data_IF_925737030874
#
_entry.id   IF_925737030874
#
_cell.length_a   1.000
_cell.length_b   1.000
_cell.length_c   1.000
_cell.angle_alpha   90.00
_cell.angle_beta   90.00
_cell.angle_gamma   90.00
#
_symmetry.space_group_name_H-M   'P 1'
#
loop_
_entity.id
_entity.type
_entity.pdbx_description
1 polymer ?
#
# COMPACT_ATOMS: atom_id res chain seq x y z
N UNK A 1 71.80 27.63 -34.10
CA UNK A 1 70.82 27.54 -34.76
C UNK A 1 69.80 26.33 -34.35
N UNK A 2 68.58 27.16 -35.59
CA UNK A 2 67.42 26.21 -35.54
C UNK A 2 67.60 25.14 -36.24
N UNK A 3 66.65 24.08 -35.99
CA UNK A 3 65.19 24.12 -36.42
C UNK A 3 64.94 22.57 -36.27
N UNK A 4 63.12 22.51 -35.24
CA UNK A 4 62.74 21.60 -35.31
C UNK A 4 61.84 21.19 -36.39
N UNK A 5 61.58 20.03 -37.24
CA UNK A 5 60.44 19.79 -38.28
C UNK A 5 59.99 18.48 -37.39
N UNK A 6 58.25 18.47 -37.03
CA UNK A 6 57.63 17.18 -37.16
C UNK A 6 57.21 16.52 -38.46
N UNK A 7 57.46 15.39 -38.38
CA UNK A 7 57.05 14.51 -39.65
C UNK A 7 56.32 12.65 -39.08
N UNK A 8 55.15 13.00 -40.04
CA UNK A 8 54.07 11.84 -39.27
C UNK A 8 54.19 10.54 -40.06
N UNK A 9 53.24 9.91 -39.86
CA UNK A 9 52.25 8.74 -40.39
C UNK A 9 52.77 7.69 -40.67
N UNK A 10 52.46 6.42 -39.95
CA UNK A 10 51.63 5.28 -40.35
C UNK A 10 52.46 3.63 -40.74
N UNK A 11 52.17 2.99 -39.88
CA UNK A 11 52.09 1.71 -39.88
C UNK A 11 50.95 1.01 -39.24
N UNK A 12 50.30 0.12 -40.55
CA UNK A 12 48.94 -0.21 -39.79
C UNK A 12 49.18 -2.02 -39.48
N UNK A 13 48.17 -2.34 -38.33
CA UNK A 13 47.74 -3.92 -38.55
C UNK A 13 46.44 -4.19 -38.04
N UNK A 14 45.78 -4.83 -39.96
CA UNK A 14 44.46 -5.25 -39.81
C UNK A 14 44.40 -6.02 -38.48
N UNK A 15 43.19 -5.90 -37.81
CA UNK A 15 42.67 -6.78 -37.34
C UNK A 15 40.97 -7.29 -37.64
N UNK A 16 40.82 -8.16 -38.03
CA UNK A 16 39.26 -8.05 -38.17
C UNK A 16 38.11 -8.23 -37.13
N UNK A 17 37.91 -7.36 -37.10
CA UNK A 17 36.46 -7.68 -36.09
C UNK A 17 35.38 -8.43 -36.68
N UNK A 18 35.13 -9.53 -36.12
CA UNK A 18 34.15 -10.22 -35.96
C UNK A 18 33.22 -9.93 -35.38
N UNK A 19 31.71 -9.48 -35.92
CA UNK A 19 30.63 -8.74 -34.98
C UNK A 19 30.04 -10.00 -34.20
N UNK A 20 30.62 -10.41 -32.79
CA UNK A 20 29.17 -10.83 -31.95
C UNK A 20 28.25 -9.63 -31.48
N UNK A 21 27.26 -10.09 -32.33
CA UNK A 21 25.73 -9.84 -31.93
C UNK A 21 25.18 -10.27 -30.49
N UNK A 22 25.88 -9.93 -29.42
CA UNK A 22 24.92 -10.54 -28.05
C UNK A 22 23.64 -9.79 -28.04
N UNK A 23 22.66 -10.07 -28.53
CA UNK A 23 21.16 -10.09 -28.02
C UNK A 23 20.94 -10.44 -26.61
N UNK A 24 21.48 -9.07 -25.91
CA UNK A 24 20.52 -9.23 -24.43
C UNK A 24 19.54 -9.28 -24.79
N UNK A 25 18.87 -10.39 -24.49
CA UNK A 25 16.81 -10.54 -24.02
C UNK A 25 17.28 -9.95 -22.15
N UNK A 26 17.06 -8.75 -22.02
CA UNK A 26 16.51 -8.31 -20.92
C UNK A 26 15.08 -8.71 -20.80
N UNK A 27 15.01 -9.93 -20.36
CA UNK A 27 13.32 -10.41 -19.78
C UNK A 27 13.46 -9.74 -18.33
N UNK A 28 13.37 -8.23 -18.51
CA UNK A 28 12.86 -7.27 -17.31
C UNK A 28 11.78 -7.71 -16.61
N UNK A 29 11.66 -9.11 -16.05
CA UNK A 29 10.38 -9.62 -15.28
C UNK A 29 10.92 -9.54 -14.14
N UNK A 30 11.82 -8.54 -12.90
CA UNK A 30 12.00 -8.50 -12.00
C UNK A 30 10.47 -7.41 -11.22
N UNK A 31 9.65 -7.81 -11.35
CA UNK A 31 8.02 -8.18 -9.74
C UNK A 31 8.96 -7.57 -8.99
N UNK A 32 9.98 -7.44 -8.16
CA UNK A 32 10.45 -7.59 -6.99
C UNK A 32 9.21 -7.03 -6.17
N UNK A 33 8.90 -7.14 -5.62
CA UNK A 33 8.11 -6.28 -4.40
C UNK A 33 9.19 -5.46 -3.72
N UNK A 34 9.40 -4.33 -3.92
CA UNK A 34 10.35 -3.74 -3.23
C UNK A 34 9.36 -3.41 -2.18
N UNK A 35 10.62 -4.14 -0.71
CA UNK A 35 9.98 -3.47 0.48
C UNK A 35 10.29 -2.10 0.64
N UNK A 36 8.99 -1.51 1.76
CA UNK A 36 8.93 -0.08 1.48
C UNK A 36 10.25 0.31 2.10
N UNK A 37 10.62 2.03 1.30
CA UNK A 37 12.02 2.03 1.69
C UNK A 37 11.87 2.69 3.40
N UNK A 38 10.97 2.43 3.88
CA UNK A 38 10.07 3.02 5.08
C UNK A 38 10.47 1.60 6.00
N UNK A 39 11.30 2.37 7.24
CA UNK A 39 11.44 0.67 8.26
C UNK A 39 10.55 1.40 9.38
N UNK A 40 9.90 0.39 9.74
CA UNK A 40 9.50 0.63 11.42
C UNK A 40 10.32 0.82 12.53
N UNK A 41 10.32 1.68 13.23
CA UNK A 41 11.19 1.90 14.68
C UNK A 41 9.72 1.76 15.83
N UNK A 42 10.18 1.71 16.98
CA UNK A 42 9.59 1.95 18.22
C UNK A 42 9.81 2.97 19.02
N UNK A 43 9.18 3.18 19.87
CA UNK A 43 9.44 4.23 21.54
C UNK A 43 8.80 3.71 22.49
N UNK A 44 8.85 3.66 23.65
CA UNK A 44 8.49 3.00 24.86
C UNK A 44 8.19 4.86 25.41
N UNK A 45 6.51 4.90 25.18
CA UNK A 45 5.84 5.79 26.00
C UNK A 45 5.00 5.61 26.66
N UNK A 46 4.78 5.92 28.36
CA UNK A 46 4.30 6.19 29.43
C UNK A 46 3.83 4.10 29.79
N UNK A 47 4.95 3.24 29.62
CA UNK A 47 4.67 1.88 29.26
C UNK A 47 4.32 1.61 28.55
N UNK A 48 3.95 2.03 27.67
CA UNK A 48 3.71 1.87 26.35
C UNK A 48 4.73 1.66 24.79
N UNK A 49 4.64 0.51 24.28
CA UNK A 49 5.08 0.74 23.21
C UNK A 49 4.32 1.26 21.68
N UNK A 50 5.41 2.22 21.03
CA UNK A 50 4.39 3.16 20.15
C UNK A 50 5.50 2.86 18.38
N UNK A 51 4.81 2.92 17.70
CA UNK A 51 5.46 2.69 16.47
C UNK A 51 5.43 3.81 15.23
N UNK A 52 6.44 3.94 15.23
CA UNK A 52 6.70 4.98 14.07
C UNK A 52 7.29 4.59 12.57
N UNK A 53 7.46 5.33 11.29
CA UNK A 53 8.43 5.03 10.41
C UNK A 53 9.48 6.42 10.00
N UNK A 54 10.57 5.65 9.74
CA UNK A 54 11.95 6.42 9.18
C UNK A 54 12.21 5.83 7.38
N UNK A 55 13.25 6.70 6.99
CA UNK A 55 13.16 5.71 5.82
C UNK A 55 15.03 5.71 5.72
N UNK A 56 15.57 5.51 4.95
CA UNK A 56 17.49 4.70 4.99
C UNK A 56 17.91 5.79 5.56
N UNK A 57 17.89 6.67 5.43
CA UNK A 57 18.67 8.25 6.01
C UNK A 57 18.39 8.16 7.54
N UNK A 58 17.63 7.50 7.76
CA UNK A 58 17.17 7.88 9.46
C UNK A 58 16.20 9.02 9.56
N UNK A 59 15.79 9.77 8.57
CA UNK A 59 14.98 10.52 9.00
C UNK A 59 13.30 10.07 9.30
N UNK A 60 12.73 10.55 10.02
CA UNK A 60 11.74 10.22 10.64
C UNK A 60 10.73 10.92 9.58
N UNK A 61 10.04 9.78 8.93
CA UNK A 61 8.60 9.94 7.94
C UNK A 61 7.25 10.29 8.75
N UNK A 62 7.08 9.08 9.64
CA UNK A 62 6.11 9.08 10.47
C UNK A 62 6.59 8.97 12.19
N UNK A 63 5.81 10.10 12.94
CA UNK A 63 6.07 10.14 14.59
C UNK A 63 5.65 8.33 14.82
N UNK A 64 6.59 8.42 16.27
CA UNK A 64 6.11 7.14 16.88
C UNK A 64 4.94 7.56 17.75
N UNK A 65 3.48 7.06 17.22
CA UNK A 65 2.64 7.67 17.84
C UNK A 65 1.36 6.65 17.57
N UNK A 66 1.51 5.15 16.99
CA UNK A 66 0.79 4.28 17.08
C UNK A 66 0.72 3.26 17.54
N UNK A 67 -0.33 2.35 18.10
CA UNK A 67 -0.24 0.78 18.49
C UNK A 67 0.60 -0.24 17.92
N UNK A 68 0.63 -0.22 16.57
CA UNK A 68 0.93 -1.16 15.77
C UNK A 68 0.90 -0.34 13.82
N UNK A 69 2.57 -0.84 13.21
CA UNK A 69 1.75 -1.00 11.83
C UNK A 69 2.39 -1.80 11.39
N UNK A 70 1.68 -2.50 10.40
CA UNK A 70 1.66 -3.87 9.47
C UNK A 70 1.24 -3.28 7.96
N UNK A 71 2.47 -3.87 7.33
CA UNK A 71 2.29 -3.70 5.80
C UNK A 71 1.80 -4.86 5.34
N UNK A 72 0.74 -4.71 4.10
CA UNK A 72 0.41 -5.67 3.30
C UNK A 72 1.57 -6.34 2.20
N UNK A 73 1.15 -7.81 2.01
CA UNK A 73 1.94 -8.50 1.69
C UNK A 73 2.86 -7.90 0.09
N UNK A 74 2.24 -6.80 -0.78
CA UNK A 74 2.08 -6.06 -1.71
C UNK A 74 3.25 -4.84 -1.54
N UNK A 75 3.11 -5.02 -0.37
CA UNK A 75 3.84 -3.48 0.18
C UNK A 75 3.49 -1.62 -0.19
N UNK A 76 2.09 -1.91 -0.73
CA UNK A 76 1.87 -0.63 -1.65
C UNK A 76 1.27 0.18 -0.28
N UNK A 77 0.41 -0.37 0.71
CA UNK A 77 -0.47 -0.10 2.15
C UNK A 77 -0.12 -0.90 3.08
N UNK A 78 0.14 -0.11 4.16
CA UNK A 78 -0.10 -0.89 5.63
C UNK A 78 -1.74 -0.53 6.37
N UNK A 79 -1.76 -1.27 7.30
CA UNK A 79 -2.58 -1.30 8.49
C UNK A 79 -2.06 0.12 9.82
N UNK A 80 -2.49 0.91 10.45
CA UNK A 80 -1.67 1.61 11.67
C UNK A 80 -2.75 1.63 12.67
N UNK A 81 -2.48 1.11 13.89
CA UNK A 81 -3.34 1.03 15.01
C UNK A 81 -3.16 2.30 15.79
N UNK A 82 -4.44 2.67 16.34
CA UNK A 82 -4.98 3.55 17.51
C UNK A 82 -4.31 3.68 18.35
N UNK A 83 -3.56 4.52 19.18
CA UNK A 83 -2.08 4.66 20.13
C UNK A 83 -2.70 3.88 21.53
N UNK A 84 -4.16 4.61 21.64
CA UNK A 84 -4.36 3.72 23.05
C UNK A 84 -5.55 3.08 23.48
N UNK A 85 -6.33 2.81 22.01
CA UNK A 85 -7.67 1.74 21.89
C UNK A 85 -7.36 0.96 20.95
N UNK A 86 -7.37 -0.72 21.58
CA UNK A 86 -7.59 -1.61 20.55
C UNK A 86 -8.60 -1.18 19.47
N UNK A 87 -9.60 -0.59 19.11
CA UNK A 87 -10.08 -0.24 18.04
C UNK A 87 -9.77 1.00 17.14
N UNK A 88 -9.55 0.88 16.17
CA UNK A 88 -9.84 1.94 15.05
C UNK A 88 -8.36 1.69 14.68
N UNK A 89 -8.62 1.51 13.19
CA UNK A 89 -7.47 0.85 12.17
C UNK A 89 -7.48 2.20 11.27
N UNK A 90 -6.51 2.85 11.19
CA UNK A 90 -6.01 3.21 10.03
C UNK A 90 -5.34 2.52 9.24
N UNK A 91 -5.29 3.82 7.56
CA UNK A 91 -4.33 3.38 6.46
C UNK A 91 -3.22 3.95 6.19
N UNK A 92 -1.90 3.63 5.88
CA UNK A 92 -0.93 4.99 5.83
C UNK A 92 -0.23 3.97 4.18
N UNK A 93 0.29 5.02 2.91
CA UNK A 93 0.96 4.63 2.14
C UNK A 93 2.00 4.18 2.52
N UNK A 94 2.72 3.39 1.12
CA UNK A 94 3.77 3.17 0.94
C UNK A 94 5.26 4.60 0.96
N UNK A 95 4.32 5.56 0.85
CA UNK A 95 5.38 6.77 1.23
C UNK A 95 5.47 7.27 2.34
N UNK A 96 4.41 6.56 3.52
CA UNK A 96 4.56 7.28 4.64
C UNK A 96 2.88 7.85 5.45
N UNK A 97 2.70 8.34 4.31
CA UNK A 97 1.22 9.80 4.59
C UNK A 97 -0.06 8.51 4.80
N UNK A 98 -0.84 9.46 5.48
CA UNK A 98 -1.66 8.71 6.45
C UNK A 98 -2.96 9.13 5.17
N UNK A 99 -3.62 7.41 4.64
CA UNK A 99 -4.72 7.31 3.75
C UNK A 99 -6.08 7.65 4.61
N UNK A 100 -5.54 6.61 6.20
CA UNK A 100 -6.84 7.18 6.92
C UNK A 100 -6.36 7.30 8.40
N UNK A 101 -6.43 8.28 8.95
CA UNK A 101 -5.68 8.41 10.58
C UNK A 101 -6.97 7.44 11.56
N UNK A 102 -6.08 6.53 12.05
CA UNK A 102 -7.24 5.94 13.00
C UNK A 102 -7.52 6.78 14.25
N UNK A 103 -7.12 7.87 14.53
CA UNK A 103 -7.33 8.88 15.26
C UNK A 103 -8.62 9.83 15.29
N UNK A 104 -9.30 9.82 13.66
CA UNK A 104 -9.94 10.89 12.64
C UNK A 104 -11.83 9.68 12.93
N UNK A 105 -11.10 8.19 12.83
CA UNK A 105 -12.16 6.94 12.73
C UNK A 105 -11.97 6.12 13.77
N UNK A 106 -12.39 6.61 14.80
CA UNK A 106 -12.58 5.84 16.17
C UNK A 106 -13.36 4.90 16.58
N UNK A 107 -13.38 3.65 15.90
CA UNK A 107 -14.45 2.47 15.86
C UNK A 107 -14.39 2.28 14.48
N UNK A 108 -13.67 2.67 13.43
CA UNK A 108 -13.48 2.07 12.66
C UNK A 108 -12.02 0.93 11.76
N UNK A 109 -12.79 -0.38 11.68
CA UNK A 109 -11.69 -1.65 11.71
C UNK A 109 -11.55 -1.70 10.20
N UNK A 110 -10.58 -2.19 10.02
CA UNK A 110 -10.00 -1.96 8.25
C UNK A 110 -9.01 -3.46 7.90
N UNK A 111 -10.31 -4.13 7.28
CA UNK A 111 -9.55 -5.93 7.45
C UNK A 111 -8.13 -5.83 6.24
N UNK A 112 -7.32 -6.73 5.92
CA UNK A 112 -6.97 -6.93 4.92
C UNK A 112 -7.44 -8.39 4.10
N UNK A 113 -7.58 -8.37 2.69
CA UNK A 113 -7.94 -9.50 2.14
C UNK A 113 -6.83 -10.11 1.19
N UNK A 114 -7.21 -11.26 0.79
CA UNK A 114 -6.25 -11.71 -0.54
C UNK A 114 -6.94 -11.42 -1.82
N UNK A 115 -6.34 -11.09 -2.69
CA UNK A 115 -6.21 -10.97 -4.06
C UNK A 115 -6.37 -12.01 -4.28
N UNK A 116 -6.60 -11.67 -6.01
CA UNK A 116 -6.57 -13.00 -6.84
C UNK A 116 -4.74 -14.36 -7.28
N UNK A 117 -3.96 -13.52 -6.57
CA UNK A 117 -2.48 -13.81 -6.44
C UNK A 117 -2.30 -14.51 -5.16
N UNK A 118 -3.91 -14.39 -4.23
CA UNK A 118 -3.18 -14.65 -2.99
C UNK A 118 -2.71 -14.12 -1.71
N UNK A 119 -2.12 -12.83 -2.01
CA UNK A 119 -1.65 -11.61 -1.30
C UNK A 119 -2.37 -11.23 -0.53
N UNK A 120 -1.92 -11.10 0.75
CA UNK A 120 -3.06 -10.22 1.72
C UNK A 120 -2.83 -8.58 1.23
N UNK A 121 -3.71 -8.32 0.95
CA UNK A 121 -3.58 -6.62 0.40
C UNK A 121 -4.56 -5.85 1.31
N UNK A 122 -4.41 -4.41 1.49
CA UNK A 122 -5.73 -3.45 1.63
C UNK A 122 -7.01 -3.33 0.53
N UNK A 123 -5.89 -2.75 -0.26
CA UNK A 123 -7.51 -2.34 -1.42
C UNK A 123 -7.86 -3.45 -2.26
N UNK A 124 -8.51 -3.82 -2.64
CA UNK A 124 -8.92 -4.78 -3.69
C UNK A 124 -10.17 -4.16 -5.00
N UNK A 125 -9.40 -4.19 -5.89
CA UNK A 125 -10.01 -3.52 -7.11
C UNK A 125 -10.34 -1.79 -6.81
N UNK A 126 -9.13 -0.87 -6.31
CA UNK A 126 -9.55 0.35 -5.68
C UNK A 126 -10.24 0.36 -4.54
N UNK A 127 -10.90 -0.33 -3.57
CA UNK A 127 -11.58 -0.20 -2.64
C UNK A 127 -11.01 -1.05 -1.72
N UNK A 128 -11.04 -0.45 -0.45
CA UNK A 128 -10.66 -0.31 0.84
C UNK A 128 -12.74 -1.27 1.57
N UNK A 129 -12.54 -2.32 2.44
CA UNK A 129 -14.01 -2.59 3.21
C UNK A 129 -13.83 -1.66 4.68
N UNK A 130 -14.47 -0.74 5.05
CA UNK A 130 -14.39 -0.28 6.04
C UNK A 130 -15.39 -0.29 6.64
N UNK A 131 -15.67 0.00 8.35
CA UNK A 131 -16.74 -0.63 9.61
C UNK A 131 -16.65 0.89 10.28
N UNK A 132 -17.70 0.90 10.99
CA UNK A 132 -18.11 2.20 11.54
C UNK A 132 -18.83 1.54 12.93
N UNK A 133 -18.27 1.52 14.04
CA UNK A 133 -19.61 0.92 15.38
C UNK A 133 -20.08 2.26 15.77
N UNK A 134 -21.55 2.25 15.25
CA UNK A 134 -22.39 3.63 15.86
C UNK A 134 -23.23 3.12 17.09
N UNK A 135 -22.41 4.51 18.26
CA UNK A 135 -23.04 4.04 19.25
C UNK A 135 -24.69 3.92 19.58
N UNK A 136 -25.42 4.27 18.61
CA UNK A 136 -26.51 4.19 18.48
C UNK A 136 -27.21 2.47 17.69
N UNK A 137 -25.97 2.34 17.15
CA UNK A 137 -26.73 0.77 16.27
C UNK A 137 -26.19 -0.55 16.99
N UNK A 138 -26.77 -1.50 17.32
CA UNK A 138 -26.49 -2.90 18.40
C UNK A 138 -25.31 -3.78 17.21
N UNK A 139 -25.14 -3.50 15.96
CA UNK A 139 -24.35 -3.87 15.73
C UNK A 139 -23.17 -2.54 14.44
N UNK A 140 -22.20 -3.53 13.95
CA UNK A 140 -21.16 -2.75 13.09
C UNK A 140 -21.83 -2.53 11.71
N UNK A 141 -21.70 -1.59 11.37
CA UNK A 141 -22.27 -1.49 9.75
C UNK A 141 -21.11 -1.52 8.90
N UNK A 142 -20.69 -1.56 7.80
CA UNK A 142 -19.83 -1.78 7.16
C UNK A 142 -20.11 -0.70 5.26
N UNK A 143 -19.14 -0.11 4.90
CA UNK A 143 -18.99 0.90 4.08
C UNK A 143 -17.52 0.32 2.88
N UNK A 144 -17.32 1.25 2.37
CA UNK A 144 -16.58 1.37 1.16
C UNK A 144 -15.47 2.65 0.93
N UNK A 145 -14.25 2.91 1.18
CA UNK A 145 -13.13 3.64 0.48
C UNK A 145 -12.22 3.78 -0.61
N UNK A 146 -12.20 4.16 -1.17
CA UNK A 146 -11.34 4.22 -2.25
C UNK A 146 -9.78 4.53 -1.67
N UNK A 147 -9.16 4.50 -2.64
CA UNK A 147 -7.15 4.44 -2.31
C UNK A 147 -7.16 6.07 -1.96
N UNK A 148 -7.93 7.03 -2.28
CA UNK A 148 -7.27 7.92 -1.77
C UNK A 148 -7.90 8.35 -0.41
N UNK A 149 -8.68 7.89 0.49
CA UNK A 149 -9.45 7.71 1.82
C UNK A 149 -10.82 8.43 1.85
N UNK A 150 -11.25 8.57 0.37
CA UNK A 150 -12.71 8.79 -0.01
C UNK A 150 -13.69 7.86 0.91
N UNK A 151 -14.30 8.08 1.41
CA UNK A 151 -15.91 7.15 1.31
C UNK A 151 -16.87 7.34 -0.24
N UNK A 152 -16.41 6.24 -0.39
CA UNK A 152 -17.43 5.85 -1.52
C UNK A 152 -18.92 5.80 -1.41
N UNK A 153 -19.19 4.29 -1.02
CA UNK A 153 -20.19 3.91 0.10
C UNK A 153 -20.25 3.75 1.50
N UNK A 154 -21.41 4.89 2.25
CA UNK A 154 -21.23 5.16 3.41
C UNK A 154 -21.37 3.56 4.08
N UNK A 155 -21.00 3.69 5.45
CA UNK A 155 -21.48 2.13 6.06
C UNK A 155 -23.07 2.20 6.48
N UNK A 156 -23.19 1.00 5.46
CA UNK A 156 -24.68 0.99 5.63
C UNK A 156 -25.42 -0.97 5.95
N UNK A 157 -24.60 -1.38 5.94
CA UNK A 157 -24.59 -2.89 5.50
C UNK A 157 -24.09 -3.52 7.07
N UNK A 158 -24.90 -4.55 7.23
CA UNK A 158 -24.65 -5.28 8.14
C UNK A 158 -23.34 -6.24 8.20
N UNK A 159 -23.28 -6.69 6.80
CA UNK A 159 -21.88 -7.83 6.09
C UNK A 159 -21.51 -6.82 4.73
N UNK A 160 -20.03 -7.05 4.68
CA UNK A 160 -19.88 -6.68 3.34
C UNK A 160 -18.37 -7.51 2.95
N UNK A 161 -18.35 -7.83 1.96
CA UNK A 161 -17.00 -8.79 0.74
C UNK A 161 -16.59 -7.86 0.23
N UNK A 162 -15.27 -8.39 -0.16
CA UNK A 162 -14.75 -7.77 -0.80
C UNK A 162 -14.74 -7.52 -2.15
N UNK A 163 -14.51 -6.70 -2.80
CA UNK A 163 -14.71 -6.02 -4.49
C UNK A 163 -13.82 -7.47 -5.15
N UNK A 164 -14.64 -8.42 -5.84
CA UNK A 164 -13.69 -9.07 -7.05
C UNK A 164 -14.92 -8.43 -8.24
N UNK A 165 -13.96 -8.92 -9.24
CA UNK A 165 -15.03 -9.04 -10.97
C UNK A 165 -15.78 -7.68 -10.98
N UNK A 166 -15.25 -6.45 -9.95
CA UNK A 166 -16.20 -5.22 -10.26
C UNK A 166 -17.23 -5.35 -9.18
N UNK A 167 -17.41 -6.25 -8.51
CA UNK A 167 -18.89 -6.21 -7.78
C UNK A 167 -19.05 -6.93 -6.26
N UNK A 168 -19.32 -6.43 -4.99
CA UNK A 168 -19.19 -6.86 -3.83
C UNK A 168 -20.54 -7.91 -3.56
N UNK A 169 -20.39 -8.69 -2.49
CA UNK A 169 -21.94 -8.85 -1.96
C UNK A 169 -22.00 -8.43 -0.56
N UNK A 170 -22.92 -8.44 -0.22
CA UNK A 170 -23.57 -7.23 1.06
C UNK A 170 -24.44 -7.71 1.66
N UNK A 171 -24.77 -7.38 2.69
CA UNK A 171 -26.04 -7.71 3.37
C UNK A 171 -26.70 -6.44 4.45
N UNK A 172 -27.97 -6.16 4.12
CA UNK A 172 -28.58 -5.58 4.46
C UNK A 172 -29.77 -5.57 5.88
N UNK A 173 -29.88 -4.67 6.74
CA UNK A 173 -30.38 -4.55 8.05
C UNK A 173 -31.62 -5.47 7.70
N UNK A 174 -32.26 -5.91 7.10
CA UNK A 174 -33.43 -7.07 6.48
C UNK A 174 -32.86 -8.49 6.66
N UNK A 175 -31.26 -8.59 6.12
CA UNK A 175 -31.02 -9.70 5.82
C UNK A 175 -31.27 -10.29 4.42
N UNK A 176 -31.24 -9.04 3.68
CA UNK A 176 -31.43 -9.57 2.10
C UNK A 176 -29.44 -9.68 1.30
N UNK A 177 -29.17 -10.50 0.92
CA UNK A 177 -27.85 -10.98 0.69
C UNK A 177 -28.22 -10.38 -1.03
N UNK A 178 -27.06 -9.14 -1.55
CA UNK A 178 -27.37 -8.93 -2.99
C UNK A 178 -25.57 -8.36 -3.43
N UNK A 179 -25.30 -7.96 -4.88
CA UNK A 179 -24.79 -7.28 -5.04
C UNK A 179 -24.46 -6.22 -5.54
N UNK A 180 -23.78 -5.56 -5.35
CA UNK A 180 -23.60 -3.59 -5.80
C UNK A 180 -22.28 -3.86 -6.51
N UNK A 181 -22.62 -2.80 -7.35
CA UNK A 181 -21.11 -2.23 -8.47
C UNK A 181 -20.09 -1.33 -7.11
N UNK A 182 -19.16 -0.82 -8.47
CA UNK A 182 -17.88 0.21 -7.06
C UNK A 182 -18.96 1.71 -6.84
N UNK A 183 -19.87 1.78 -7.52
CA UNK A 183 -20.43 2.85 -7.16
C UNK A 183 -21.74 2.79 -5.35
N UNK A 184 -22.02 1.22 -5.58
CA UNK A 184 -22.72 0.88 -4.67
C UNK A 184 -24.67 0.70 -4.77
N UNK A 185 -24.24 0.69 -6.47
CA UNK A 185 -25.72 0.62 -6.87
C UNK A 185 -25.95 -1.15 -6.85
N UNK A 186 -27.13 -1.96 -6.64
CA UNK A 186 -27.63 -3.08 -6.90
C UNK A 186 -27.19 -3.17 -8.11
N UNK A 187 -27.07 -5.13 -8.33
CA UNK A 187 -26.86 -5.03 -9.95
C UNK A 187 -28.10 -6.32 -10.19
#
# INVERSE_FOLDING_TARGET
>A
MKMTIKMTIRHWYRIHISALIFTFHYCAFAQTSQTPDLVTFSVLKDDRELFGLRNAHGDIVLEANYSFIRWAEDYNYGLIGHPTTIEGTGIIDREGKLILDPLLYKNCDISMYKNDEGLMVVFINGFARTSICLEKHPYTLYGYINTSGKEVIPPQYVNAGPFINGSAEVEDTNGMIFRIDGTGKKL
#
